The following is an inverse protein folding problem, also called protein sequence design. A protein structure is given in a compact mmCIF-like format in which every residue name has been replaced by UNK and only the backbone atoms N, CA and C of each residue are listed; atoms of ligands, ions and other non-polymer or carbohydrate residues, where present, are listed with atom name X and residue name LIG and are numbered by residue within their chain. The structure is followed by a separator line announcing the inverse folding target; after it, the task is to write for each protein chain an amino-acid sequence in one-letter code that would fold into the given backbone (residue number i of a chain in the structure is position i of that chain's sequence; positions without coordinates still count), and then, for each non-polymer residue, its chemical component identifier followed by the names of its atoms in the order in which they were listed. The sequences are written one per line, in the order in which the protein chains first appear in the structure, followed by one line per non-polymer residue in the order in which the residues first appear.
data_IF_581227498843
#
_entry.id   IF_581227498843
#
_cell.length_a   1.000
_cell.length_b   1.000
_cell.length_c   1.000
_cell.angle_alpha   90.00
_cell.angle_beta   90.00
_cell.angle_gamma   90.00
#
_symmetry.space_group_name_H-M   'P 1'
#
loop_
_entity.id
_entity.type
_entity.pdbx_description
1 polymer ?
#
# COMPACT_ATOMS: atom_id res chain seq x y z
N UNK A 1 -6.21 16.77 -1.88
CA UNK A 1 -6.05 15.91 -2.86
C UNK A 1 -7.30 15.28 -3.45
N UNK A 2 -7.33 14.61 -4.35
CA UNK A 2 -8.50 14.39 -5.59
C UNK A 2 -8.92 12.96 -4.96
N UNK A 3 -8.05 12.45 -3.97
CA UNK A 3 -8.27 10.81 -3.04
C UNK A 3 -9.52 11.37 -2.11
N UNK A 4 -8.69 12.17 -0.92
CA UNK A 4 -9.33 12.26 0.33
C UNK A 4 -9.68 13.98 0.48
N UNK A 5 -10.39 14.52 1.48
CA UNK A 5 -10.42 15.51 2.55
C UNK A 5 -10.28 15.10 3.53
N UNK A 6 -9.55 16.28 4.17
CA UNK A 6 -9.04 16.03 5.75
C UNK A 6 -9.88 16.94 6.53
N UNK A 7 -10.56 16.92 7.68
CA UNK A 7 -11.10 17.66 8.16
C UNK A 7 -10.94 17.66 10.17
N UNK A 8 -11.46 18.17 10.50
CA UNK A 8 -10.14 17.98 11.96
C UNK A 8 -12.12 17.95 12.78
N UNK A 9 -12.39 16.83 13.75
CA UNK A 9 -13.36 16.47 14.75
C UNK A 9 -12.82 16.33 16.31
N UNK A 10 -13.03 17.43 16.88
CA UNK A 10 -13.00 17.29 17.97
C UNK A 10 -11.45 17.53 18.34
N UNK A 11 -10.94 18.06 17.75
CA UNK A 11 -9.35 18.37 17.58
C UNK A 11 -8.32 17.56 17.21
N UNK A 12 -9.88 15.97 16.62
CA UNK A 12 -8.60 14.61 16.15
C UNK A 12 -8.65 15.05 14.37
N UNK A 13 -7.40 14.96 13.83
CA UNK A 13 -7.30 14.69 12.40
C UNK A 13 -7.94 13.80 11.83
N UNK A 14 -9.08 13.79 10.94
CA UNK A 14 -9.74 12.87 10.32
C UNK A 14 -9.67 12.88 8.67
N UNK A 15 -9.48 12.21 8.32
CA UNK A 15 -9.02 12.00 6.54
C UNK A 15 -10.17 11.03 5.87
N UNK A 16 -11.31 11.82 5.37
CA UNK A 16 -12.59 11.24 4.28
C UNK A 16 -12.06 10.80 3.23
N UNK A 17 -11.30 9.71 2.62
CA UNK A 17 -11.76 9.15 1.69
C UNK A 17 -12.69 8.95 0.47
N UNK A 18 -12.41 9.47 -0.31
CA UNK A 18 -13.52 9.43 -1.43
C UNK A 18 -13.70 8.20 -2.29
N UNK A 19 -11.97 6.96 -1.91
CA UNK A 19 -12.09 6.00 -2.98
C UNK A 19 -11.35 5.13 -1.62
N UNK A 20 -11.45 4.00 -2.06
CA UNK A 20 -10.21 2.73 -1.37
C UNK A 20 -9.14 2.97 -0.92
N UNK A 21 -9.11 2.81 -2.87
CA UNK A 21 -7.70 2.49 -3.76
C UNK A 21 -7.39 4.19 -4.33
N UNK A 22 -6.11 3.85 -4.79
CA UNK A 22 -5.53 5.04 -5.60
C UNK A 22 -5.98 4.25 -7.40
N UNK A 23 -7.50 4.87 -7.66
CA UNK A 23 -7.97 4.68 -8.79
C UNK A 23 -7.10 5.01 -9.89
N UNK A 24 -6.70 5.96 -9.69
CA UNK A 24 -5.94 7.30 -11.24
C UNK A 24 -4.61 6.62 -11.28
N UNK A 25 -3.30 5.94 -10.12
CA UNK A 25 -2.60 5.57 -10.52
C UNK A 25 -2.09 4.46 -10.83
N UNK A 26 -3.14 3.11 -10.56
CA UNK A 26 -2.43 2.03 -10.85
C UNK A 26 -3.98 1.36 -11.90
N UNK A 27 -4.03 0.80 -13.30
CA UNK A 27 -5.19 0.51 -13.85
C UNK A 27 -6.19 -0.67 -12.94
N UNK A 28 -5.19 -1.44 -12.39
CA UNK A 28 -5.89 -2.82 -11.36
C UNK A 28 -6.45 -1.97 -10.11
N UNK A 29 -6.32 -0.53 -10.24
CA UNK A 29 -6.87 0.13 -8.58
C UNK A 29 -8.36 -0.07 -9.08
N UNK A 30 -9.00 0.22 -10.19
CA UNK A 30 -10.04 0.65 -10.58
C UNK A 30 -11.16 -0.46 -10.48
N UNK A 31 -10.84 -1.91 -11.11
CA UNK A 31 -11.63 -3.04 -10.71
C UNK A 31 -11.37 -3.60 -9.45
N UNK A 32 -10.17 -3.16 -8.93
CA UNK A 32 -10.45 -3.52 -7.11
C UNK A 32 -11.05 -2.74 -6.30
N UNK A 33 -11.58 -1.67 -6.58
CA UNK A 33 -12.00 -1.19 -5.82
C UNK A 33 -13.91 -0.88 -6.02
N UNK A 34 -14.55 -1.40 -6.98
CA UNK A 34 -15.41 -1.36 -7.13
C UNK A 34 -15.47 -2.94 -6.71
N UNK A 35 -14.64 -3.77 -6.44
CA UNK A 35 -14.77 -4.78 -5.38
C UNK A 35 -14.88 -4.44 -4.26
N UNK A 36 -14.06 -3.62 -3.59
CA UNK A 36 -14.26 -3.57 -2.51
C UNK A 36 -15.47 -2.83 -2.23
N UNK A 37 -16.37 -2.07 -3.12
CA UNK A 37 -17.67 -1.35 -2.86
C UNK A 37 -18.87 -2.61 -2.42
N UNK A 38 -18.15 -3.68 -3.37
CA UNK A 38 -19.09 -4.74 -3.11
C UNK A 38 -19.24 -6.07 -2.15
N UNK A 39 -18.18 -5.64 -1.21
CA UNK A 39 -17.53 -6.17 -0.34
C UNK A 39 -17.23 -5.76 1.04
N UNK A 40 -17.89 -4.37 0.54
CA UNK A 40 -18.52 -3.35 2.12
C UNK A 40 -19.59 -3.90 2.77
N UNK A 41 -19.90 -5.03 2.94
CA UNK A 41 -20.90 -5.48 3.91
C UNK A 41 -20.54 -5.38 5.62
N UNK A 42 -20.74 -3.89 5.84
CA UNK A 42 -20.37 -4.30 7.67
C UNK A 42 -21.38 -5.20 8.71
N UNK A 43 -20.24 -5.28 9.44
CA UNK A 43 -20.92 -6.10 10.40
C UNK A 43 -21.06 -5.57 11.71
N UNK A 44 -21.84 -5.30 12.61
CA UNK A 44 -22.07 -4.89 13.64
C UNK A 44 -21.34 -5.84 14.73
N UNK A 45 -19.87 -4.75 15.19
CA UNK A 45 -19.00 -5.77 16.62
C UNK A 45 -19.34 -4.59 17.64
N UNK A 46 -19.58 -5.18 18.91
CA UNK A 46 -19.58 -4.59 20.14
C UNK A 46 -18.67 -5.14 20.68
N UNK A 47 -18.02 -3.56 20.84
CA UNK A 47 -16.21 -3.24 21.95
C UNK A 47 -16.81 -2.69 23.35
N UNK A 48 -15.74 -3.08 24.41
CA UNK A 48 -15.58 -2.83 25.43
C UNK A 48 -16.89 -3.27 26.48
N UNK A 49 -17.03 -4.75 26.70
CA UNK A 49 -18.08 -5.22 26.70
C UNK A 49 -19.57 -5.09 26.62
N UNK A 50 -19.32 -4.35 25.02
CA UNK A 50 -21.02 -4.05 24.67
C UNK A 50 -21.54 -2.40 25.05
N UNK A 51 -20.24 -1.91 25.73
CA UNK A 51 -20.68 -0.61 25.85
C UNK A 51 -20.75 0.53 24.73
N UNK A 52 -19.68 0.31 23.55
CA UNK A 52 -19.87 0.45 21.92
C UNK A 52 -20.08 -0.28 21.14
N UNK A 53 -20.86 0.24 20.46
CA UNK A 53 -21.52 -0.31 19.07
C UNK A 53 -21.03 0.26 17.48
N UNK A 54 -20.20 -0.69 17.36
CA UNK A 54 -19.49 -0.66 15.89
C UNK A 54 -19.66 -1.30 14.41
N UNK A 55 -19.35 -0.98 13.15
CA UNK A 55 -19.85 -1.75 11.97
C UNK A 55 -18.10 -1.62 11.36
N UNK A 56 -18.12 -2.74 11.36
CA UNK A 56 -16.23 -3.51 10.55
C UNK A 56 -16.73 -3.75 9.45
N UNK A 57 -15.72 -3.73 8.38
CA UNK A 57 -16.02 -4.47 7.24
C UNK A 57 -15.68 -5.79 7.03
N UNK A 58 -16.17 -6.42 6.05
CA UNK A 58 -15.61 -8.01 6.22
C UNK A 58 -14.53 -8.26 5.85
N UNK A 59 -14.26 -9.67 6.50
CA UNK A 59 -12.73 -10.11 6.22
C UNK A 59 -12.12 -9.96 4.68
N UNK A 60 -13.03 -10.18 3.81
CA UNK A 60 -12.62 -10.08 2.34
C UNK A 60 -12.03 -8.85 1.87
N UNK A 61 -13.19 -7.61 2.57
CA UNK A 61 -12.79 -6.34 1.78
C UNK A 61 -11.49 -6.46 2.98
N UNK A 62 -11.09 -6.34 3.71
CA UNK A 62 -9.77 -6.27 4.36
C UNK A 62 -9.02 -6.91 4.42
N UNK A 63 -8.97 -8.06 3.83
CA UNK A 63 -7.90 -8.78 2.88
C UNK A 63 -7.30 -8.12 1.76
N UNK A 64 -8.27 -7.90 1.14
CA UNK A 64 -8.27 -6.89 -0.24
C UNK A 64 -7.32 -5.67 -0.06
N UNK A 65 -8.30 -4.53 1.06
CA UNK A 65 -7.83 -3.35 1.45
C UNK A 65 -6.44 -3.48 1.71
N UNK A 66 -5.92 -4.03 2.95
CA UNK A 66 -4.50 -4.46 3.32
C UNK A 66 -3.12 -4.87 2.60
N UNK A 67 -3.79 -6.09 1.73
CA UNK A 67 -2.90 -6.10 0.84
C UNK A 67 -2.61 -5.66 -0.33
N UNK A 68 -3.50 -4.75 -0.92
CA UNK A 68 -3.63 -3.92 -1.83
C UNK A 68 -2.82 -2.64 -1.69
N UNK A 69 -2.91 -2.20 -0.35
CA UNK A 69 -2.71 -1.08 0.44
C UNK A 69 -1.07 -1.56 0.74
N UNK A 70 -0.68 -2.60 1.08
CA UNK A 70 0.83 -2.97 1.33
C UNK A 70 1.58 -2.66 -0.26
N UNK A 71 0.75 -3.28 -1.02
CA UNK A 71 1.15 -3.06 -2.64
C UNK A 71 1.97 -1.86 -3.04
N UNK A 72 0.64 -0.89 -2.93
CA UNK A 72 1.01 0.53 -3.42
C UNK A 72 2.44 1.04 -2.77
N UNK A 73 2.71 0.52 -1.06
CA UNK A 73 3.80 1.15 -0.65
C UNK A 73 4.79 0.04 -1.27
N UNK A 74 4.94 -1.13 -1.79
CA UNK A 74 5.81 -1.21 -1.97
C UNK A 74 7.26 -0.58 -3.52
N UNK A 75 8.26 -0.49 -2.69
CA UNK A 75 9.14 -0.08 -3.62
C UNK A 75 9.24 1.68 -2.83
N UNK A 76 7.93 1.85 -2.52
CA UNK A 76 8.10 3.19 -1.76
C UNK A 76 8.17 3.53 0.28
N UNK A 77 8.21 2.70 0.93
CA UNK A 77 7.81 2.49 2.68
C UNK A 77 6.91 1.35 2.76
N UNK A 78 6.88 0.39 2.05
CA UNK A 78 6.50 -1.01 2.88
C UNK A 78 7.26 -1.06 4.29
N UNK A 79 6.58 -1.47 5.06
CA UNK A 79 6.73 -1.60 6.71
C UNK A 79 6.63 -2.69 7.47
N UNK A 80 6.76 -3.51 8.40
CA UNK A 80 6.43 -4.25 9.12
C UNK A 80 5.44 -4.37 9.93
N UNK A 81 4.24 -3.18 10.05
CA UNK A 81 2.67 -3.20 10.19
C UNK A 81 2.27 -3.81 8.94
N UNK A 82 2.58 -3.50 8.24
CA UNK A 82 1.70 -4.11 6.63
C UNK A 82 1.63 -5.46 6.77
N UNK A 83 3.01 -5.93 7.31
CA UNK A 83 2.88 -7.71 7.09
C UNK A 83 2.25 -7.82 8.95
N UNK A 84 2.16 -7.01 9.86
CA UNK A 84 1.64 -7.56 10.75
C UNK A 84 -0.18 -7.43 10.53
N UNK A 85 -0.73 -6.18 10.12
CA UNK A 85 -2.07 -6.33 9.71
C UNK A 85 -2.26 -7.70 8.55
N UNK A 86 -1.66 -7.85 8.03
CA UNK A 86 -1.62 -9.01 7.32
C UNK A 86 -2.20 -10.17 8.09
N UNK A 87 -0.90 -10.64 8.90
CA UNK A 87 -1.04 -11.81 10.07
C UNK A 87 -2.01 -11.63 10.70
N UNK A 88 -2.45 -10.60 11.58
CA UNK A 88 -2.84 -10.67 12.39
C UNK A 88 -4.90 -10.88 11.30
N UNK A 89 -5.08 -10.55 10.32
CA UNK A 89 -6.47 -11.19 9.79
C UNK A 89 -6.02 -12.62 9.32
N UNK A 90 -4.69 -12.56 9.03
CA UNK A 90 -4.63 -14.55 9.03
C UNK A 90 -4.82 -15.25 10.06
N UNK A 91 -4.41 -14.73 10.59
CA UNK A 91 -4.46 -15.53 11.73
C UNK A 91 -6.05 -15.84 12.71
N UNK A 92 -6.67 -14.76 12.00
CA UNK A 92 -7.82 -14.73 12.81
C UNK A 92 -9.40 -15.58 11.83
N UNK A 93 -8.46 -15.08 10.63
CA UNK A 93 -9.91 -15.44 9.82
C UNK A 93 -9.49 -16.38 8.74
N UNK A 94 -8.11 -17.15 8.76
CA UNK A 94 -7.06 -17.97 7.78
C UNK A 94 -7.80 -16.86 6.61
N UNK A 95 -7.39 -18.00 5.05
CA UNK A 95 -7.16 -17.09 3.94
C UNK A 95 -8.50 -16.69 3.54
N UNK A 96 -8.58 -15.54 3.51
CA UNK A 96 -9.89 -14.92 3.52
C UNK A 96 -10.10 -14.06 1.59
N UNK A 97 -9.17 -14.15 1.10
CA UNK A 97 -8.67 -13.24 0.12
C UNK A 97 -10.28 -13.61 -1.22
N UNK A 98 -10.96 -12.15 -1.76
CA UNK A 98 -11.87 -12.69 -2.86
C UNK A 98 -11.33 -13.33 -3.99
N UNK A 99 -12.71 -14.43 -4.12
CA UNK A 99 -11.89 -15.56 -5.69
C UNK A 99 -11.70 -14.31 -6.94
N UNK A 100 -12.19 -13.14 -6.63
CA UNK A 100 -12.33 -12.02 -7.93
C UNK A 100 -10.85 -11.91 -7.92
N UNK A 101 -10.14 -11.28 -7.48
CA UNK A 101 -8.87 -11.50 -7.21
C UNK A 101 -7.90 -12.42 -8.18
N UNK A 102 -7.72 -12.00 -9.30
CA UNK A 102 -7.06 -13.01 -10.21
C UNK A 102 -5.48 -12.48 -10.90
N UNK A 103 -5.04 -11.11 -10.82
CA UNK A 103 -4.22 -11.00 -11.25
C UNK A 103 -2.88 -11.45 -10.88
N UNK A 104 -2.15 -12.32 -11.37
CA UNK A 104 -1.06 -13.12 -11.27
C UNK A 104 0.18 -12.40 -10.30
N UNK A 105 0.72 -11.15 -10.27
CA UNK A 105 1.75 -10.00 -10.04
C UNK A 105 0.92 -9.67 -8.38
N UNK A 106 -0.21 -9.55 -8.23
CA UNK A 106 -0.49 -9.01 -7.06
C UNK A 106 -0.82 -10.45 -6.06
N UNK A 107 -1.60 -11.58 -6.45
CA UNK A 107 -1.57 -12.60 -5.65
C UNK A 107 0.23 -13.37 -5.85
N UNK A 108 0.93 -12.90 -6.34
CA UNK A 108 2.88 -13.49 -5.76
C UNK A 108 3.21 -12.21 -4.80
N UNK A 109 2.68 -11.21 -4.73
CA UNK A 109 3.15 -9.99 -3.92
C UNK A 109 2.21 -10.97 -2.29
N UNK A 110 0.84 -11.31 -2.62
CA UNK A 110 0.24 -11.54 -1.40
C UNK A 110 0.65 -13.12 -0.77
N UNK A 111 1.40 -13.78 -1.70
CA UNK A 111 1.62 -15.21 -1.17
C UNK A 111 3.13 -14.84 -0.67
N UNK A 112 3.88 -13.92 -1.21
CA UNK A 112 5.41 -13.31 -0.68
C UNK A 112 4.97 -12.79 0.82
N UNK A 113 3.66 -11.59 1.09
CA UNK A 113 3.47 -11.58 2.40
C UNK A 113 3.59 -12.57 3.39
N UNK A 114 3.08 -13.51 2.64
CA UNK A 114 2.31 -14.80 3.62
C UNK A 114 3.59 -15.72 4.04
N UNK A 115 4.52 -15.54 3.20
CA UNK A 115 5.63 -16.38 3.74
C UNK A 115 6.67 -16.14 4.54
N UNK A 116 6.41 -14.53 4.22
CA UNK A 116 6.99 -13.59 5.81
C UNK A 116 6.64 -13.67 6.91
N UNK A 117 5.47 -13.64 6.75
CA UNK A 117 4.39 -14.37 7.85
C UNK A 117 4.80 -15.45 8.83
N UNK A 118 5.11 -16.52 8.08
CA UNK A 118 5.43 -17.92 7.83
C UNK A 118 6.92 -17.72 8.63
N UNK A 119 8.13 -17.11 7.81
CA UNK A 119 8.96 -17.17 8.42
C UNK A 119 9.51 -16.05 9.51
N UNK A 120 8.56 -15.20 9.67
CA UNK A 120 9.10 -14.34 10.72
C UNK A 120 8.56 -14.11 11.99
N UNK A 121 7.27 -14.39 12.01
CA UNK A 121 6.17 -14.82 13.24
C UNK A 121 5.60 -15.98 13.53
N UNK A 122 6.52 -16.94 13.14
CA UNK A 122 6.68 -18.53 13.14
C UNK A 122 5.15 -19.07 12.80
N UNK A 123 4.07 -18.74 12.22
CA UNK A 123 3.12 -19.06 11.58
C UNK A 123 3.27 -20.16 10.45
N UNK A 124 1.86 -20.78 10.47
CA UNK A 124 2.20 -22.28 9.26
C UNK A 124 1.07 -22.52 8.73
N UNK A 125 0.57 -20.48 7.82
CA UNK A 125 -0.13 -20.85 6.51
C UNK A 125 0.43 -21.44 5.34
N UNK A 126 -0.51 -22.28 4.96
CA UNK A 126 -0.14 -22.95 3.64
C UNK A 126 -0.28 -22.03 2.62
N UNK A 127 0.47 -21.93 1.65
CA UNK A 127 0.73 -20.84 0.51
C UNK A 127 1.58 -21.33 -0.50
N UNK A 128 1.32 -21.13 -1.59
CA UNK A 128 1.83 -21.13 -2.89
C UNK A 128 2.41 -19.96 -3.96
N UNK A 129 3.43 -20.11 -4.32
CA UNK A 129 3.85 -18.85 -5.59
C UNK A 129 4.54 -17.94 -4.56
N UNK A 130 4.75 -16.70 -4.78
CA UNK A 130 5.17 -15.40 -4.50
C UNK A 130 6.75 -15.81 -3.81
N UNK A 131 7.28 -16.77 -3.64
CA UNK A 131 8.86 -17.46 -3.70
C UNK A 131 9.95 -16.29 -4.57
N UNK A 132 9.93 -16.18 -5.64
CA UNK A 132 10.31 -14.61 -6.29
C UNK A 132 10.96 -13.91 -5.96
N UNK A 133 10.06 -13.71 -4.91
CA UNK A 133 9.82 -12.21 -4.84
C UNK A 133 9.85 -11.69 -3.11
N UNK A 134 10.01 -13.05 -2.55
CA UNK A 134 10.15 -13.18 -1.08
C UNK A 134 11.61 -12.02 -0.55
N UNK A 135 12.40 -12.58 -1.06
CA UNK A 135 13.51 -11.57 -0.58
C UNK A 135 13.74 -10.73 -0.74
N UNK A 136 13.15 -9.71 -1.76
CA UNK A 136 12.85 -8.41 -2.71
C UNK A 136 12.01 -7.62 -1.23
N UNK A 137 10.68 -8.38 -1.30
CA UNK A 137 10.06 -7.24 -0.16
C UNK A 137 10.60 -7.39 1.20
N UNK A 138 11.19 -8.50 1.58
CA UNK A 138 12.35 -8.42 2.71
C UNK A 138 12.63 -7.62 2.69
N UNK A 139 13.67 -7.09 1.82
CA UNK A 139 14.96 -6.29 2.21
C UNK A 139 14.15 -4.70 1.84
N UNK A 140 13.12 -4.45 1.48
CA UNK A 140 12.29 -3.32 1.31
C UNK A 140 11.44 -3.14 2.54
N UNK A 141 11.15 -3.79 2.89
CA UNK A 141 10.61 -3.96 4.80
C UNK A 141 11.77 -3.56 5.76
N UNK A 142 12.87 -3.99 5.66
CA UNK A 142 13.73 -3.83 6.72
C UNK A 142 15.15 -3.04 6.39
N UNK A 143 15.18 -2.99 5.13
CA UNK A 143 16.34 -2.16 4.64
C UNK A 143 15.57 -1.30 3.21
N UNK A 144 15.80 -0.24 3.50
CA UNK A 144 14.73 0.83 2.33
C UNK A 144 15.95 1.10 1.57
N UNK A 145 15.92 0.92 0.89
CA UNK A 145 17.23 1.78 -0.30
C UNK A 145 16.52 3.60 0.08
N UNK A 146 15.13 3.75 -0.19
CA UNK A 146 14.73 5.61 -0.14
C UNK A 146 13.72 5.37 0.92
N UNK A 147 13.76 5.19 2.43
CA UNK A 147 13.58 5.56 3.74
C UNK A 147 11.69 6.48 3.04
N UNK A 148 10.98 5.89 3.63
CA UNK A 148 9.89 6.93 3.01
C UNK A 148 9.54 8.38 3.74
N UNK A 149 10.32 8.75 4.97
CA UNK A 149 10.65 9.81 5.70
C UNK A 149 11.90 10.02 6.09
N UNK A 150 12.86 9.62 4.94
CA UNK A 150 14.38 10.23 5.14
C UNK A 150 14.28 11.18 4.03
N UNK A 151 14.81 12.47 4.55
CA UNK A 151 14.68 13.88 4.09
C UNK A 151 15.87 13.69 2.71
N UNK A 152 15.85 14.55 1.69
CA UNK A 152 16.78 14.37 0.31
C UNK A 152 18.30 14.64 1.26
N UNK A 153 19.52 13.25 1.13
CA UNK A 153 20.69 13.36 1.83
C UNK A 153 21.44 13.72 1.57
N UNK A 154 20.84 14.82 0.49
CA UNK A 154 21.94 15.77 -0.61
C UNK A 154 21.73 17.40 -0.01
N UNK A 155 22.72 17.83 -0.81
CA UNK A 155 22.96 19.10 -1.08
C UNK A 155 23.01 19.54 -2.54
N UNK A 156 22.51 20.86 -3.11
CA UNK A 156 22.39 21.49 -4.66
C UNK A 156 21.64 20.97 -5.10
N UNK A 157 21.07 21.97 -5.67
CA UNK A 157 19.69 21.57 -7.23
C UNK A 157 20.24 20.38 -7.75
N UNK A 158 21.16 20.51 -8.42
CA UNK A 158 21.58 18.55 -9.56
C UNK A 158 21.89 17.82 -8.78
N UNK A 159 22.29 17.31 -7.48
CA UNK A 159 21.87 16.78 -6.44
C UNK A 159 20.77 15.87 -6.05
N UNK A 160 20.04 16.86 -5.46
CA UNK A 160 18.38 17.19 -5.13
C UNK A 160 17.94 16.41 -6.40
N UNK A 161 17.84 16.84 -7.45
CA UNK A 161 17.10 16.15 -9.22
C UNK A 161 17.67 15.09 -9.35
N UNK A 162 18.71 14.56 -9.40
CA UNK A 162 19.29 13.50 -9.39
C UNK A 162 18.86 12.42 -8.93
N UNK A 163 18.84 12.59 -7.33
CA UNK A 163 18.31 11.87 -6.22
C UNK A 163 16.91 11.39 -6.55
N UNK A 164 16.07 12.47 -6.76
CA UNK A 164 14.82 12.58 -6.53
C UNK A 164 14.50 11.47 -8.40
N UNK A 165 15.20 11.92 -9.34
CA UNK A 165 15.33 10.69 -10.90
C UNK A 165 15.66 9.62 -10.41
N UNK A 166 16.17 9.30 -9.36
CA UNK A 166 16.92 7.53 -9.23
C UNK A 166 16.03 7.09 -8.27
N UNK A 167 15.53 7.96 -6.95
CA UNK A 167 14.04 7.61 -6.43
C UNK A 167 13.10 6.87 -7.21
N UNK A 168 12.57 7.69 -7.76
CA UNK A 168 11.36 7.84 -9.24
C UNK A 168 11.41 6.58 -9.73
N UNK A 169 12.34 6.27 -10.60
CA UNK A 169 12.96 5.30 -11.24
C UNK A 169 12.90 3.40 -10.55
N UNK A 170 13.39 3.84 -9.37
CA UNK A 170 13.94 3.04 -8.04
C UNK A 170 11.90 2.48 -7.63
N UNK A 171 11.19 3.30 -7.67
CA UNK A 171 10.21 3.34 -6.96
C UNK A 171 8.97 2.46 -8.08
N UNK A 172 9.36 3.20 -8.95
CA UNK A 172 8.35 2.86 -10.65
C UNK A 172 9.07 0.86 -10.97
N UNK A 173 10.63 0.78 -10.85
CA UNK A 173 10.72 -0.48 -11.03
C UNK A 173 10.16 -1.46 -9.96
N UNK A 174 10.36 -1.22 -8.87
CA UNK A 174 9.22 -2.14 -8.11
C UNK A 174 8.24 -2.81 -7.98
N UNK A 175 7.53 -1.34 -8.41
CA UNK A 175 6.06 -1.16 -8.46
C UNK A 175 5.69 -2.02 -9.28
N UNK A 176 6.20 -2.03 -10.70
CA UNK A 176 6.22 -2.58 -12.16
C UNK A 176 6.22 -3.96 -11.89
N UNK A 177 6.91 -4.25 -10.66
CA UNK A 177 6.64 -6.05 -10.52
C UNK A 177 5.45 -6.57 -10.38
N UNK A 178 4.28 -5.31 -9.33
CA UNK A 178 3.06 -6.16 -9.06
C UNK A 178 1.87 -5.11 -9.88
N UNK A 179 2.26 -4.12 -10.28
CA UNK A 179 0.93 -3.33 -10.90
C UNK A 179 1.61 -3.06 -12.48
N UNK A 180 0.55 -3.46 -13.40
CA UNK A 180 0.92 -2.73 -15.17
C UNK A 180 0.90 -1.09 -14.66
N UNK A 181 1.42 -0.59 -14.51
CA UNK A 181 1.94 0.68 -14.86
C UNK A 181 2.85 1.77 -15.40
N UNK A 182 2.42 2.53 -16.60
CA UNK A 182 3.25 3.25 -17.82
C UNK A 182 4.46 4.09 -16.63
N UNK A 183 5.27 4.32 -16.68
CA UNK A 183 6.76 5.35 -16.40
C UNK A 183 6.29 6.60 -16.88
N UNK A 184 6.33 6.70 -18.59
CA UNK A 184 5.73 8.18 -19.04
C UNK A 184 4.27 8.68 -18.03
N UNK A 185 3.34 8.03 -17.97
CA UNK A 185 2.54 8.53 -16.95
C UNK A 185 2.90 9.11 -15.53
N UNK A 186 3.54 8.15 -14.95
CA UNK A 186 4.18 8.38 -13.50
C UNK A 186 5.40 9.72 -13.55
N UNK A 187 6.32 9.98 -14.69
CA UNK A 187 6.36 11.39 -15.18
C UNK A 187 6.07 12.32 -15.11
N UNK A 188 5.16 12.30 -15.55
CA UNK A 188 3.56 13.62 -16.16
C UNK A 188 3.38 13.81 -14.92
N UNK A 189 2.36 13.02 -13.97
CA UNK A 189 1.94 13.16 -13.01
C UNK A 189 3.00 13.91 -11.91
N UNK A 190 4.20 13.70 -12.07
CA UNK A 190 5.35 14.15 -11.24
C UNK A 190 5.40 15.80 -11.57
N UNK A 191 5.45 16.01 -13.35
CA UNK A 191 5.68 16.73 -13.60
C UNK A 191 4.65 17.86 -13.46
N UNK A 192 3.20 17.22 -13.39
CA UNK A 192 2.08 18.73 -13.13
C UNK A 192 2.17 18.99 -12.14
N UNK A 193 2.15 17.97 -10.90
CA UNK A 193 2.38 18.17 -9.34
C UNK A 193 3.63 19.37 -9.41
N UNK A 194 4.82 18.99 -9.79
CA UNK A 194 5.79 20.32 -9.68
C UNK A 194 5.05 21.56 -10.57
N UNK A 195 4.82 21.27 -11.37
CA UNK A 195 4.59 22.88 -12.46
C UNK A 195 3.48 23.71 -10.99
N UNK A 196 2.41 22.87 -10.76
CA UNK A 196 1.23 23.14 -9.71
C UNK A 196 1.89 23.73 -8.03
N UNK A 197 2.69 23.19 -7.74
CA UNK A 197 3.69 23.14 -6.43
C UNK A 197 5.01 23.62 -6.58
N UNK A 198 5.75 25.03 -7.48
CA UNK A 198 7.27 24.59 -7.75
C UNK A 198 8.32 24.54 -6.61
N UNK A 199 7.63 24.70 -5.47
CA UNK A 199 8.18 24.89 -3.87
C UNK A 199 8.80 23.08 -3.76
N UNK A 200 8.13 22.31 -4.16
CA UNK A 200 8.31 21.11 -3.80
C UNK A 200 9.47 20.31 -4.77
N UNK A 201 9.68 21.15 -5.78
CA UNK A 201 11.19 20.49 -6.31
C UNK A 201 11.91 20.34 -5.45
N UNK A 202 12.30 21.41 -4.88
CA UNK A 202 13.50 21.87 -3.69
C UNK A 202 13.37 21.35 -2.20
N UNK A 203 12.20 20.84 -2.03
CA UNK A 203 11.93 20.18 -0.67
C UNK A 203 12.61 19.29 -0.37
N UNK A 204 12.88 18.83 0.82
CA UNK A 204 13.96 17.60 1.29
C UNK A 204 12.71 17.28 2.01
N UNK A 205 11.91 17.14 1.79
CA UNK A 205 10.69 16.40 2.33
C UNK A 205 10.16 16.24 4.15
#
# INVERSE_FOLDING_TARGET
SPKHSNFYYKGIPVENHKTFLDVFRYKLAAPMNELLHTLLNPREVKLCGGIYQVHIPSPEFNALFLTFHAAQHFGNGIRLHHLLDWAFLLKKYGWCLPKEVTDERLLDFICALTHLCNRLLDMDIPVKGGEPIVSIVYEQMMHPLYPPHGGVPVKGVFAILRYKTKRLLYIHRMQAMIFDHSLWRRIWESIVVHIRKPKTILMRG
#
